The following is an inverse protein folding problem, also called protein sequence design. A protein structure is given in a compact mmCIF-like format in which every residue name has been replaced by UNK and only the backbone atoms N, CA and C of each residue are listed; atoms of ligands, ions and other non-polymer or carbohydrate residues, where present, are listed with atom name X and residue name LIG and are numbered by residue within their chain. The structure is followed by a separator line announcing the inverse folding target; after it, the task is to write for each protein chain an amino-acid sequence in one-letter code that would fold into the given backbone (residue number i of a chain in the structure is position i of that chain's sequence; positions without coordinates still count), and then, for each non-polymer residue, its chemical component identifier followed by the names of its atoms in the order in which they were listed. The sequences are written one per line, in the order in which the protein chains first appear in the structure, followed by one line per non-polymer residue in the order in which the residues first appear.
data_IF_390979173268
#
_entry.id   IF_390979173268
#
_cell.length_a   1.000
_cell.length_b   1.000
_cell.length_c   1.000
_cell.angle_alpha   90.00
_cell.angle_beta   90.00
_cell.angle_gamma   90.00
#
_symmetry.space_group_name_H-M   'P 1'
#
loop_
_entity.id
_entity.type
_entity.pdbx_description
1 polymer ?
#
# COMPACT_ATOMS: atom_id res chain seq x y z
N UNK A 1 7.18 10.74 -17.52
CA UNK A 1 7.46 9.89 -16.41
C UNK A 1 6.62 8.75 -16.56
N UNK A 2 6.43 7.55 -15.94
CA UNK A 2 5.97 6.11 -16.33
C UNK A 2 5.69 5.85 -14.88
N UNK A 3 4.45 6.34 -14.25
CA UNK A 3 3.95 5.35 -13.29
C UNK A 3 3.04 4.62 -13.52
N UNK A 4 3.65 3.15 -13.12
CA UNK A 4 2.77 2.32 -12.86
C UNK A 4 2.09 1.79 -11.61
N UNK A 5 0.52 1.88 -11.55
CA UNK A 5 -0.31 2.01 -11.17
C UNK A 5 -0.82 0.62 -11.60
N UNK A 6 -1.29 -0.37 -10.50
CA UNK A 6 -1.60 -1.74 -10.59
C UNK A 6 -2.61 -1.91 -8.43
N UNK A 7 -4.01 -2.09 -9.26
CA UNK A 7 -4.48 -2.42 -8.48
C UNK A 7 -4.58 -3.88 -7.60
N UNK A 8 -4.61 -3.70 -6.34
CA UNK A 8 -3.89 -4.73 -5.08
C UNK A 8 -5.19 -4.85 -4.10
N UNK A 9 -5.40 -6.19 -3.42
CA UNK A 9 -6.19 -5.88 -2.02
C UNK A 9 -5.11 -5.37 -1.20
N UNK A 10 -5.77 -4.64 -0.42
CA UNK A 10 -4.95 -3.95 0.93
C UNK A 10 -4.79 -5.22 1.61
N UNK A 11 -3.40 -5.39 2.50
CA UNK A 11 -2.97 -6.23 3.17
C UNK A 11 -3.58 -6.61 4.59
N UNK A 12 -3.98 -5.15 4.80
CA UNK A 12 -4.75 -4.73 6.14
C UNK A 12 -6.39 -5.00 5.80
N UNK A 13 -7.15 -4.28 5.13
CA UNK A 13 -8.44 -4.66 5.53
C UNK A 13 -9.30 -5.37 4.31
N UNK A 14 -8.52 -6.25 3.16
CA UNK A 14 -8.57 -6.84 2.30
C UNK A 14 -9.60 -5.62 1.41
N UNK A 15 -9.96 -4.29 1.23
CA UNK A 15 -10.62 -4.05 0.10
C UNK A 15 -9.72 -3.73 -1.10
N UNK A 16 -10.12 -3.17 -2.13
CA UNK A 16 -8.79 -2.55 -3.29
C UNK A 16 -8.09 -1.24 -2.72
N UNK A 17 -6.65 -1.52 -3.13
CA UNK A 17 -5.55 -0.84 -2.99
C UNK A 17 -4.84 -0.61 -4.16
N UNK A 18 -3.91 0.70 -4.02
CA UNK A 18 -3.51 0.86 -5.24
C UNK A 18 -1.92 0.66 -4.95
N UNK A 19 -0.97 0.10 -5.99
CA UNK A 19 -0.01 0.14 -5.62
C UNK A 19 0.40 0.56 -6.87
N UNK A 20 1.42 2.09 -6.59
CA UNK A 20 2.36 2.84 -7.64
C UNK A 20 3.58 2.35 -7.67
N UNK A 21 4.46 1.93 -8.58
CA UNK A 21 5.64 1.60 -9.18
C UNK A 21 6.52 3.11 -9.51
N UNK A 22 7.25 3.81 -8.39
CA UNK A 22 7.93 4.71 -8.58
C UNK A 22 9.28 4.21 -8.95
N UNK A 23 9.81 4.52 -10.09
CA UNK A 23 11.08 3.90 -10.93
C UNK A 23 12.06 4.78 -10.56
N UNK A 24 11.56 5.90 -10.47
CA UNK A 24 13.04 7.06 -10.40
C UNK A 24 13.41 6.92 -9.01
N UNK A 25 12.90 7.02 -7.77
CA UNK A 25 12.75 6.91 -6.12
C UNK A 25 12.93 5.71 -5.93
N UNK A 26 13.07 4.10 -7.12
CA UNK A 26 13.19 3.14 -6.57
C UNK A 26 12.39 2.58 -5.29
N UNK A 27 11.21 2.91 -5.63
CA UNK A 27 9.64 2.85 -4.46
C UNK A 27 8.74 1.94 -4.95
N UNK A 28 8.14 1.46 -4.44
CA UNK A 28 7.01 0.86 -4.43
C UNK A 28 6.03 1.39 -3.22
N UNK A 29 4.97 1.79 -3.39
CA UNK A 29 4.06 2.59 -2.58
C UNK A 29 3.25 1.97 -3.11
N UNK A 30 1.90 1.10 -2.20
CA UNK A 30 1.05 0.07 -1.75
C UNK A 30 0.09 1.54 -0.66
N UNK A 31 -1.35 1.64 -0.75
CA UNK A 31 -2.14 2.82 -0.05
C UNK A 31 -3.52 1.87 -0.35
N UNK A 32 -4.17 1.94 0.71
CA UNK A 32 -5.53 1.72 0.81
C UNK A 32 -6.17 2.86 1.43
N UNK A 33 -7.13 3.38 0.85
CA UNK A 33 -8.35 5.06 1.13
C UNK A 33 -9.49 4.36 2.12
N UNK A 34 -9.05 2.96 1.84
CA UNK A 34 -10.56 2.39 3.05
C UNK A 34 -10.41 2.06 4.29
N UNK A 35 -9.03 2.40 4.99
CA UNK A 35 -8.39 1.94 6.28
C UNK A 35 -7.25 2.84 6.28
N UNK A 36 -6.64 3.76 5.54
CA UNK A 36 -5.43 4.52 5.43
C UNK A 36 -4.38 3.46 5.37
N UNK A 37 -4.32 2.36 4.93
CA UNK A 37 -3.12 1.64 4.91
C UNK A 37 -1.81 2.19 3.95
N UNK A 38 -0.73 2.51 4.42
CA UNK A 38 0.22 2.77 3.89
C UNK A 38 1.51 2.00 3.77
N UNK A 39 1.98 1.52 2.74
CA UNK A 39 3.41 0.91 2.70
C UNK A 39 4.38 1.23 1.52
N UNK A 40 5.54 1.67 2.19
CA UNK A 40 6.46 2.21 0.99
C UNK A 40 7.59 1.27 1.37
N UNK A 41 8.13 0.53 0.12
CA UNK A 41 9.45 -0.39 0.26
C UNK A 41 10.56 -0.15 -0.92
N UNK A 42 11.55 -0.14 -0.89
CA UNK A 42 12.68 -0.06 -1.50
C UNK A 42 12.49 -1.61 -2.81
N UNK A 43 12.63 -1.20 -4.26
CA UNK A 43 12.21 -2.07 -4.91
C UNK A 43 13.36 -2.98 -5.09
N UNK A 44 14.73 -2.48 -4.77
CA UNK A 44 15.53 -2.72 -4.94
C UNK A 44 16.48 -4.24 -3.50
N UNK A 45 15.62 -3.68 -2.58
CA UNK A 45 16.37 -4.19 -1.46
C UNK A 45 15.20 -5.07 -0.44
N UNK A 46 13.65 -4.87 -0.74
CA UNK A 46 12.35 -5.09 -0.70
C UNK A 46 12.48 -4.94 0.99
N UNK A 47 13.13 -3.51 1.44
CA UNK A 47 13.21 -3.33 2.62
C UNK A 47 11.91 -1.89 2.84
N UNK A 48 11.58 -2.15 4.11
CA UNK A 48 10.19 -1.27 4.10
C UNK A 48 10.75 0.00 4.79
N UNK A 49 10.26 1.32 3.80
CA UNK A 49 10.96 2.49 3.95
C UNK A 49 10.20 3.29 5.35
N UNK A 50 8.72 2.68 4.72
CA UNK A 50 7.43 3.22 6.04
C UNK A 50 6.52 2.75 5.71
N UNK A 51 5.91 2.47 6.79
CA UNK A 51 4.57 1.52 7.08
C UNK A 51 3.47 2.36 7.78
N UNK A 52 2.48 2.52 7.67
CA UNK A 52 1.18 3.13 8.53
C UNK A 52 0.49 1.93 8.41
N UNK A 53 -0.10 0.91 9.48
CA UNK A 53 -1.33 0.10 9.42
C UNK A 53 -2.36 0.59 10.70
N UNK A 54 -3.32 1.49 9.93
CA UNK A 54 -4.27 1.59 11.64
C UNK A 54 -4.91 -0.01 11.36
N UNK A 55 -5.49 -0.26 13.55
CA UNK A 55 -6.06 -1.31 13.96
C UNK A 55 -7.38 -1.23 13.34
N UNK A 56 -7.19 -2.30 12.71
CA UNK A 56 -9.08 -2.81 11.94
C UNK A 56 -9.60 -2.98 13.46
N UNK A 57 -10.97 -2.16 13.93
CA UNK A 57 -11.67 -2.78 14.78
C UNK A 57 -12.96 -3.41 14.00
N UNK A 58 -12.54 -5.28 14.49
CA UNK A 58 -13.41 -6.13 14.80
C UNK A 58 -14.92 -5.56 14.47
N UNK A 59 -15.81 -4.56 14.02
CA UNK A 59 -17.17 -4.34 14.38
C UNK A 59 -17.76 -4.00 13.10
N UNK A 60 -18.51 -4.34 12.62
CA UNK A 60 -19.88 -4.28 11.73
C UNK A 60 -19.43 -3.95 10.54
N UNK A 61 -19.05 -5.80 10.04
CA UNK A 61 -19.76 -6.16 8.64
C UNK A 61 -21.81 -5.86 9.21
N UNK A 62 -22.02 -4.76 8.57
CA UNK A 62 -23.56 -4.51 8.48
C UNK A 62 -24.04 -4.78 6.90
#
# INVERSE_FOLDING_TARGET
MIFMSQQVHCPNCGHLAERHHLQKEQLVRTQCNACDYLMITCTRSGKVIEAYAPGLFVGSAR
#
